data_IF_486171391432
#
_entry.id   IF_486171391432
#
_cell.length_a   1.000
_cell.length_b   1.000
_cell.length_c   1.000
_cell.angle_alpha   90.00
_cell.angle_beta   90.00
_cell.angle_gamma   90.00
#
_symmetry.space_group_name_H-M   'P 1'
#
loop_
_entity.id
_entity.type
_entity.pdbx_description
1 polymer ?
#
# COMPACT_ATOMS: atom_id res chain seq x y z
N UNK A 1 -16.32 51.41 36.45
CA UNK A 1 -17.21 52.64 35.93
C UNK A 1 -17.57 51.99 34.36
N UNK A 2 -18.72 51.24 34.03
CA UNK A 2 -19.21 51.67 32.65
C UNK A 2 -19.75 52.84 32.58
N UNK A 3 -20.35 53.11 31.04
CA UNK A 3 -19.60 52.52 29.59
C UNK A 3 -20.79 53.88 28.98
N UNK A 4 -19.84 54.39 27.44
CA UNK A 4 -20.97 54.85 26.51
C UNK A 4 -20.99 54.23 25.29
N UNK A 5 -22.62 53.87 24.94
CA UNK A 5 -23.32 53.28 24.24
C UNK A 5 -23.54 54.50 22.91
N UNK A 6 -23.85 54.16 21.76
CA UNK A 6 -25.27 54.49 20.73
C UNK A 6 -24.05 54.93 19.22
N UNK A 7 -24.66 54.78 18.09
CA UNK A 7 -25.99 54.27 18.02
C UNK A 7 -25.74 53.39 16.25
N UNK A 8 -26.10 52.54 15.70
CA UNK A 8 -26.90 53.00 14.32
C UNK A 8 -28.56 53.06 13.88
N UNK A 9 -28.66 53.05 12.52
CA UNK A 9 -30.17 52.83 12.34
C UNK A 9 -29.90 52.46 10.69
N UNK A 10 -30.43 51.08 10.51
CA UNK A 10 -32.04 51.15 9.71
C UNK A 10 -31.87 51.01 8.30
N UNK A 11 -31.70 50.06 7.22
CA UNK A 11 -32.60 49.29 7.02
C UNK A 11 -33.65 50.14 5.77
N UNK A 12 -33.65 48.89 5.20
CA UNK A 12 -35.17 49.12 3.70
C UNK A 12 -34.42 47.78 2.86
N UNK A 13 -35.05 46.31 2.85
CA UNK A 13 -36.28 45.98 2.44
C UNK A 13 -36.58 45.95 0.52
N UNK A 14 -36.48 44.72 0.56
CA UNK A 14 -37.08 44.54 -1.18
C UNK A 14 -37.17 42.33 -1.10
N UNK A 15 -38.25 42.38 -1.47
CA UNK A 15 -39.19 41.20 -0.93
C UNK A 15 -38.80 40.31 -2.50
N UNK A 16 -38.96 38.84 -1.90
CA UNK A 16 -39.95 37.95 -2.59
C UNK A 16 -39.97 37.33 -3.98
N UNK A 17 -40.18 36.74 -4.70
CA UNK A 17 -40.88 35.38 -5.30
C UNK A 17 -40.62 34.16 -5.43
N UNK A 18 -41.39 33.24 -5.01
CA UNK A 18 -41.03 31.48 -5.17
C UNK A 18 -41.32 31.07 -6.15
N UNK A 19 -41.35 30.59 -6.89
CA UNK A 19 -41.71 29.66 -7.79
C UNK A 19 -41.46 27.62 -7.48
N UNK A 20 -42.54 27.15 -7.17
CA UNK A 20 -42.49 25.68 -7.14
C UNK A 20 -42.93 24.79 -8.11
N UNK A 21 -42.61 23.60 -8.09
CA UNK A 21 -43.19 22.34 -9.05
C UNK A 21 -42.32 22.17 -10.22
N UNK A 22 -41.85 20.75 -10.72
CA UNK A 22 -42.59 19.45 -10.18
C UNK A 22 -42.47 18.59 -10.93
N UNK A 23 -41.86 17.36 -10.68
CA UNK A 23 -41.78 16.01 -11.28
C UNK A 23 -42.99 15.49 -12.02
N UNK A 24 -43.02 14.79 -13.41
CA UNK A 24 -43.61 13.87 -13.95
C UNK A 24 -43.02 12.39 -14.43
N UNK A 25 -43.82 11.49 -14.66
CA UNK A 25 -42.96 10.27 -14.53
C UNK A 25 -42.56 9.34 -15.46
N UNK A 26 -42.37 7.81 -15.02
CA UNK A 26 -42.28 6.64 -16.71
C UNK A 26 -43.46 5.90 -16.87
N UNK A 27 -43.55 5.53 -17.70
CA UNK A 27 -44.39 4.31 -18.85
C UNK A 27 -44.94 5.29 -20.13
N UNK A 28 -44.65 5.26 -21.27
CA UNK A 28 -45.28 4.03 -21.83
C UNK A 28 -44.65 3.73 -23.62
N UNK A 29 -44.88 2.65 -24.08
CA UNK A 29 -44.51 2.26 -25.33
C UNK A 29 -45.17 2.64 -26.38
N UNK A 30 -44.17 3.12 -27.42
CA UNK A 30 -44.37 2.61 -28.82
C UNK A 30 -43.78 3.13 -30.16
N UNK A 31 -44.12 1.95 -31.18
CA UNK A 31 -42.66 1.63 -32.38
C UNK A 31 -43.06 3.03 -33.48
N UNK A 32 -41.72 2.92 -34.33
CA UNK A 32 -41.51 3.30 -35.63
C UNK A 32 -40.70 4.74 -35.64
N UNK A 33 -39.57 4.51 -36.52
CA UNK A 33 -39.42 3.85 -37.61
C UNK A 33 -37.84 4.20 -38.36
N UNK A 34 -37.31 3.58 -38.62
CA UNK A 34 -35.79 3.35 -39.39
C UNK A 34 -35.71 4.38 -41.05
N UNK A 35 -34.50 5.05 -40.87
CA UNK A 35 -34.48 4.98 -42.36
C UNK A 35 -32.81 4.42 -43.29
N UNK A 36 -33.59 4.14 -44.18
CA UNK A 36 -32.64 3.38 -45.26
C UNK A 36 -31.53 3.74 -45.85
N UNK A 37 -30.65 2.60 -45.79
CA UNK A 37 -29.51 3.02 -46.38
C UNK A 37 -28.57 3.48 -48.06
N UNK A 38 -27.63 4.69 -47.55
CA UNK A 38 -27.49 5.43 -48.94
C UNK A 38 -26.06 4.45 -49.45
N UNK A 39 -26.31 3.70 -50.62
CA UNK A 39 -25.21 3.02 -51.47
C UNK A 39 -24.86 4.33 -52.15
N UNK A 40 -23.22 3.99 -52.29
CA UNK A 40 -22.07 4.47 -52.86
C UNK A 40 -21.06 3.74 -53.33
N UNK A 41 -20.93 3.34 -54.85
CA UNK A 41 -20.37 2.87 -55.62
C UNK A 41 -18.77 2.44 -54.96
N UNK A 42 -17.92 1.61 -55.73
CA UNK A 42 -16.97 0.79 -55.65
C UNK A 42 -15.97 1.69 -56.94
N UNK A 43 -14.66 2.18 -56.47
CA UNK A 43 -13.95 1.92 -57.59
C UNK A 43 -12.72 1.33 -57.43
N UNK A 44 -11.91 0.37 -57.83
CA UNK A 44 -10.80 -0.44 -57.24
C UNK A 44 -9.63 0.60 -57.61
N UNK A 45 -8.38 1.18 -56.69
CA UNK A 45 -7.54 0.83 -57.03
C UNK A 45 -6.44 -0.19 -56.09
N UNK A 46 -5.48 -0.42 -56.94
CA UNK A 46 -4.53 -1.51 -55.97
C UNK A 46 -3.83 -0.55 -55.21
N UNK A 47 -3.14 -2.03 -54.19
CA UNK A 47 -2.10 -2.09 -53.38
C UNK A 47 -1.12 -1.09 -52.55
N UNK A 48 -1.47 -0.73 -51.23
CA UNK A 48 -0.87 -1.91 -50.46
C UNK A 48 -1.17 -2.62 -49.42
N UNK A 49 -1.47 -3.46 -48.53
CA UNK A 49 -1.75 -4.09 -47.94
C UNK A 49 -0.78 -3.95 -46.67
N UNK A 50 -0.91 -2.91 -45.65
CA UNK A 50 -0.19 -3.21 -44.48
C UNK A 50 -0.27 -5.06 -43.92
N UNK A 51 1.21 -5.44 -43.58
CA UNK A 51 1.37 -6.58 -43.18
C UNK A 51 0.79 -6.61 -41.20
N UNK A 52 -0.23 -7.54 -40.95
CA UNK A 52 -1.12 -7.59 -39.57
C UNK A 52 0.10 -7.00 -38.60
N UNK A 53 -0.16 -6.16 -37.90
CA UNK A 53 0.62 -5.48 -36.83
C UNK A 53 -0.12 -6.04 -35.57
N UNK A 54 0.71 -7.57 -35.38
CA UNK A 54 -0.04 -8.15 -34.80
C UNK A 54 1.07 -7.78 -33.23
N UNK A 55 0.23 -6.57 -32.07
CA UNK A 55 0.46 -6.91 -31.25
C UNK A 55 -0.17 -8.25 -30.61
N UNK A 56 1.35 -8.83 -30.07
CA UNK A 56 1.01 -9.46 -28.91
C UNK A 56 0.80 -8.92 -27.53
N UNK A 57 -0.36 -9.29 -27.30
CA UNK A 57 -1.17 -8.65 -25.84
C UNK A 57 0.28 -9.38 -24.83
N UNK A 58 0.82 -8.72 -24.43
CA UNK A 58 1.89 -9.08 -23.18
C UNK A 58 1.12 -8.44 -22.23
N UNK A 59 0.39 -9.46 -21.78
CA UNK A 59 0.28 -9.13 -20.53
C UNK A 59 1.01 -9.09 -19.58
N UNK A 60 1.19 -8.16 -18.76
CA UNK A 60 2.54 -7.90 -18.07
C UNK A 60 2.55 -9.02 -16.20
N UNK A 61 1.53 -9.41 -16.24
CA UNK A 61 0.82 -10.13 -14.97
C UNK A 61 2.04 -11.52 -14.78
N UNK A 62 2.55 -12.20 -15.66
CA UNK A 62 3.56 -13.43 -15.64
C UNK A 62 5.05 -13.11 -15.16
N UNK A 63 4.91 -11.51 -15.24
CA UNK A 63 6.80 -10.88 -15.18
C UNK A 63 7.54 -11.60 -13.44
N UNK A 64 6.62 -11.89 -12.49
CA UNK A 64 7.21 -12.35 -11.22
C UNK A 64 6.91 -13.29 -10.40
N UNK A 65 5.90 -13.85 -11.14
CA UNK A 65 5.42 -15.24 -10.68
C UNK A 65 6.23 -16.66 -10.59
N UNK A 66 7.33 -16.84 -11.82
CA UNK A 66 7.81 -18.20 -11.86
C UNK A 66 9.22 -18.21 -11.15
N UNK A 67 9.26 -18.09 -10.06
CA UNK A 67 10.98 -18.50 -9.14
C UNK A 67 10.93 -19.65 -8.03
N UNK A 68 10.77 -20.87 -8.26
CA UNK A 68 10.86 -22.07 -7.81
C UNK A 68 11.74 -22.90 -8.11
N UNK A 69 13.01 -22.89 -8.88
CA UNK A 69 14.42 -22.92 -9.04
C UNK A 69 15.70 -22.89 -7.65
N UNK A 70 15.67 -23.76 -7.11
CA UNK A 70 16.76 -23.58 -6.26
C UNK A 70 17.85 -23.44 -6.90
N UNK A 71 18.46 -23.29 -8.57
CA UNK A 71 20.23 -23.35 -8.58
C UNK A 71 19.89 -21.65 -9.63
N UNK A 72 18.64 -21.12 -9.56
CA UNK A 72 18.94 -19.79 -9.66
C UNK A 72 19.03 -18.48 -9.10
N UNK A 73 18.31 -18.97 -7.60
CA UNK A 73 18.17 -18.31 -6.72
C UNK A 73 20.16 -18.37 -5.88
N UNK A 74 20.43 -18.86 -6.14
CA UNK A 74 22.24 -19.10 -5.31
C UNK A 74 22.84 -18.18 -6.63
N UNK A 75 22.59 -18.21 -7.49
CA UNK A 75 23.57 -17.23 -8.78
C UNK A 75 23.35 -16.01 -8.49
N UNK A 76 21.89 -15.35 -8.63
CA UNK A 76 21.04 -14.48 -8.26
C UNK A 76 21.76 -14.11 -6.97
N UNK A 77 21.98 -14.31 -5.96
CA UNK A 77 22.42 -14.09 -4.70
C UNK A 77 23.63 -13.61 -4.77
N UNK A 78 25.21 -14.45 -5.84
CA UNK A 78 26.04 -13.89 -5.86
C UNK A 78 25.91 -11.62 -6.72
N UNK A 79 25.08 -11.56 -7.55
CA UNK A 79 24.58 -10.90 -8.50
C UNK A 79 24.12 -9.55 -7.64
N UNK A 80 23.18 -9.86 -6.93
CA UNK A 80 22.61 -8.85 -6.17
C UNK A 80 22.85 -8.63 -4.78
N UNK A 81 24.16 -8.81 -3.62
CA UNK A 81 24.27 -8.72 -2.80
C UNK A 81 23.37 -7.46 -2.01
N UNK A 82 23.08 -7.43 -0.97
CA UNK A 82 22.03 -6.64 -0.04
C UNK A 82 23.26 -5.36 0.09
N UNK A 83 22.61 -4.15 0.53
CA UNK A 83 23.52 -2.75 0.69
C UNK A 83 24.20 -3.26 1.65
N UNK A 84 24.98 -2.30 1.50
CA UNK A 84 25.38 -2.66 3.58
C UNK A 84 24.61 -1.40 4.68
N UNK A 85 24.34 -1.59 5.68
CA UNK A 85 23.76 -1.15 6.86
C UNK A 85 24.13 0.29 6.92
N UNK A 86 23.56 1.28 6.80
CA UNK A 86 24.36 2.67 6.80
C UNK A 86 24.29 2.78 8.73
N UNK A 87 25.32 3.73 8.74
CA UNK A 87 25.32 3.92 9.92
C UNK A 87 24.40 5.12 10.71
N UNK A 88 23.67 4.17 11.26
CA UNK A 88 22.19 4.93 11.59
C UNK A 88 22.63 5.72 13.26
N UNK A 89 23.62 6.09 13.63
CA UNK A 89 23.77 7.01 14.95
C UNK A 89 24.12 8.01 14.95
N UNK A 90 23.29 8.59 16.14
CA UNK A 90 22.61 10.26 16.25
C UNK A 90 21.23 10.57 15.03
N UNK A 91 20.73 8.94 14.56
CA UNK A 91 19.30 9.39 14.27
C UNK A 91 18.29 8.73 15.28
N UNK A 92 16.87 9.40 15.39
CA UNK A 92 15.87 9.00 16.48
C UNK A 92 15.59 7.71 16.22
N UNK A 93 15.39 6.87 17.20
CA UNK A 93 14.21 5.79 17.09
C UNK A 93 12.84 5.62 16.34
N UNK A 94 12.94 4.65 15.74
CA UNK A 94 11.59 4.82 15.10
C UNK A 94 10.57 3.80 16.10
N UNK A 95 9.80 4.27 16.18
CA UNK A 95 8.42 4.07 17.29
C UNK A 95 6.77 3.91 16.50
N UNK A 96 6.78 4.84 15.64
CA UNK A 96 5.27 4.93 14.58
C UNK A 96 5.71 4.51 13.50
N UNK A 97 4.70 4.34 12.81
CA UNK A 97 5.10 4.05 11.35
C UNK A 97 3.38 4.07 10.55
N UNK A 98 3.60 4.43 9.13
CA UNK A 98 2.52 4.79 8.46
C UNK A 98 2.66 4.28 7.03
N UNK A 99 1.83 3.50 6.40
CA UNK A 99 1.85 2.96 5.03
C UNK A 99 0.61 3.78 4.06
N UNK A 100 1.37 4.49 3.38
CA UNK A 100 0.76 5.73 1.90
C UNK A 100 0.77 4.27 0.37
N UNK A 101 -0.31 3.64 0.49
CA UNK A 101 -0.82 2.87 -0.89
C UNK A 101 -1.54 4.23 -2.41
N UNK A 102 -0.28 4.01 -3.09
CA UNK A 102 -0.27 4.75 -4.64
C UNK A 102 -0.80 4.10 -5.77
N UNK A 103 -2.38 4.25 -6.33
CA UNK A 103 -2.41 3.69 -7.30
C UNK A 103 -4.10 3.76 -7.57
N UNK A 104 -4.79 4.16 -8.71
CA UNK A 104 -5.68 4.50 -8.96
C UNK A 104 -5.92 2.87 -9.35
N UNK A 105 -5.98 2.32 -9.48
CA UNK A 105 -6.11 0.77 -9.70
C UNK A 105 -6.66 0.67 -8.14
N UNK A 106 -6.28 0.76 -7.65
CA UNK A 106 -6.64 0.07 -5.54
C UNK A 106 -8.33 1.36 -5.47
N UNK A 107 -8.28 2.29 -6.41
CA UNK A 107 -9.48 2.89 -5.40
C UNK A 107 -10.32 2.88 -6.72
N UNK A 108 -9.98 2.74 -7.92
CA UNK A 108 -11.28 2.62 -8.73
C UNK A 108 -11.70 0.95 -9.29
N UNK A 109 -10.89 0.28 -8.31
CA UNK A 109 -10.97 -1.41 -8.21
C UNK A 109 -11.23 -2.27 -9.49
N UNK A 110 -10.49 -1.50 -10.15
CA UNK A 110 -10.55 -2.02 -12.36
C UNK A 110 -9.59 -3.31 -11.92
N UNK A 111 -8.80 -3.68 -11.24
CA UNK A 111 -8.05 -4.79 -10.52
C UNK A 111 -9.42 -5.79 -10.74
N UNK A 112 -9.70 -6.27 -11.51
CA UNK A 112 -10.88 -6.68 -11.02
C UNK A 112 -10.23 -8.96 -10.98
N UNK A 113 -9.48 -8.79 -11.30
CA UNK A 113 -8.84 -10.45 -11.03
C UNK A 113 -8.97 -10.46 -9.29
N UNK A 114 -9.93 -11.77 -9.05
CA UNK A 114 -10.51 -11.43 -7.47
C UNK A 114 -9.61 -12.11 -6.47
N UNK A 115 -8.62 -12.38 -6.98
CA UNK A 115 -7.51 -12.73 -5.90
C UNK A 115 -6.41 -11.56 -5.95
N UNK A 116 -5.92 -10.82 -6.71
CA UNK A 116 -4.80 -9.57 -7.01
C UNK A 116 -5.27 -8.41 -6.19
N UNK A 117 -7.06 -7.98 -6.14
CA UNK A 117 -7.07 -6.34 -5.90
C UNK A 117 -7.93 -6.50 -4.08
N UNK A 118 -8.56 -7.30 -4.11
CA UNK A 118 -8.83 -7.76 -2.37
C UNK A 118 -7.56 -8.11 -2.11
N UNK A 119 -6.38 -8.80 -2.51
CA UNK A 119 -5.24 -8.66 -1.69
C UNK A 119 -4.55 -7.82 -1.97
N UNK A 120 -4.37 -6.52 -3.06
CA UNK A 120 -3.70 -5.96 -2.84
C UNK A 120 -3.48 -4.73 -1.14
N UNK A 121 -4.40 -4.20 -1.20
CA UNK A 121 -4.39 -3.18 0.12
C UNK A 121 -4.30 -4.65 1.22
N UNK A 122 -5.27 -5.52 1.23
CA UNK A 122 -4.96 -6.74 2.43
C UNK A 122 -3.49 -7.15 2.55
N UNK A 123 -2.71 -7.34 1.65
CA UNK A 123 -1.50 -7.78 1.59
C UNK A 123 -0.60 -6.40 2.09
N UNK A 124 -0.80 -5.42 1.72
CA UNK A 124 0.12 -3.77 1.49
C UNK A 124 -0.03 -4.14 3.24
N UNK A 125 -1.44 -3.31 3.92
CA UNK A 125 -1.90 -3.44 5.06
C UNK A 125 -1.29 -4.50 6.14
N UNK A 126 -1.87 -6.27 5.44
CA UNK A 126 -1.66 -6.71 6.61
C UNK A 126 -0.07 -6.72 7.01
N UNK A 127 0.87 -7.04 5.79
CA UNK A 127 2.55 -7.15 5.90
C UNK A 127 3.10 -6.19 6.46
N UNK A 128 2.65 -4.87 6.34
CA UNK A 128 2.60 -3.70 7.38
C UNK A 128 2.63 -4.07 8.92
N UNK A 129 1.26 -4.47 8.93
CA UNK A 129 0.81 -4.30 10.63
C UNK A 129 1.55 -5.70 10.98
N UNK A 130 1.75 -6.82 10.24
CA UNK A 130 2.56 -7.86 10.96
C UNK A 130 4.05 -7.33 10.78
N UNK A 131 4.41 -6.37 10.58
CA UNK A 131 6.10 -5.83 10.59
C UNK A 131 6.35 -5.91 11.22
N UNK A 132 5.71 -4.34 11.43
CA UNK A 132 5.74 -3.37 12.69
C UNK A 132 5.10 -4.07 13.92
N UNK A 133 4.31 -5.14 13.66
CA UNK A 133 3.95 -5.97 15.36
C UNK A 133 5.23 -6.91 15.54
N UNK A 134 5.98 -7.46 15.00
CA UNK A 134 7.14 -8.04 15.18
C UNK A 134 8.21 -7.29 15.63
N UNK A 135 8.29 -6.08 14.96
CA UNK A 135 9.60 -5.35 15.34
C UNK A 135 9.22 -4.44 16.42
N UNK A 136 8.02 -4.34 17.15
CA UNK A 136 7.52 -3.45 18.17
C UNK A 136 7.37 -2.09 17.56
N UNK A 137 7.06 -1.52 16.56
CA UNK A 137 6.97 -0.55 15.74
C UNK A 137 4.98 -0.63 15.75
N UNK A 138 4.79 0.95 16.52
CA UNK A 138 2.90 1.02 16.44
C UNK A 138 2.91 1.62 14.72
N UNK A 139 1.96 0.88 13.99
CA UNK A 139 1.52 0.78 12.63
C UNK A 139 -0.09 2.20 12.87
N UNK A 140 0.15 3.45 12.95
CA UNK A 140 -1.23 4.25 13.41
C UNK A 140 -1.65 4.95 12.07
N UNK A 141 -1.66 4.42 11.32
CA UNK A 141 -2.25 4.86 9.71
C UNK A 141 -1.55 4.02 8.03
N UNK A 142 -3.02 3.94 7.59
CA UNK A 142 -2.92 3.22 6.35
C UNK A 142 -3.61 4.00 5.19
N UNK A 143 -3.74 4.43 4.30
CA UNK A 143 -3.89 5.69 3.33
C UNK A 143 -3.53 5.12 2.43
N UNK A 144 -4.63 5.09 1.62
CA UNK A 144 -4.83 4.93 -0.46
C UNK A 144 -5.40 6.59 -1.05
N UNK A 145 -4.22 6.85 -1.76
CA UNK A 145 -4.60 7.90 -2.65
C UNK A 145 -4.49 7.34 -4.18
N UNK A 146 -5.03 8.49 -5.06
CA UNK A 146 -4.46 8.46 -6.35
C UNK A 146 -3.59 8.72 -7.09
N UNK A 147 -3.05 8.16 -8.36
CA UNK A 147 -1.60 9.11 -8.98
C UNK A 147 -1.87 10.17 -8.96
N UNK A 148 -2.43 10.94 -8.44
CA UNK A 148 -1.84 12.68 -8.90
C UNK A 148 -1.03 13.30 -7.57
N UNK A 149 -0.45 14.38 -8.26
CA UNK A 149 1.15 14.62 -8.15
C UNK A 149 0.88 15.55 -6.78
N UNK A 150 -0.18 16.19 -6.57
CA UNK A 150 -1.09 17.00 -5.41
C UNK A 150 -1.22 15.87 -4.34
N UNK A 151 -2.29 15.61 -4.55
CA UNK A 151 -2.42 14.12 -3.30
C UNK A 151 -1.24 13.33 -2.73
N UNK A 152 -0.19 13.23 -3.36
CA UNK A 152 0.86 12.35 -3.11
C UNK A 152 2.01 13.31 -2.23
N UNK A 153 1.93 14.59 -3.12
CA UNK A 153 2.83 15.58 -1.95
C UNK A 153 1.91 15.50 -0.84
N UNK A 154 0.98 15.96 -0.91
CA UNK A 154 0.20 16.46 0.60
C UNK A 154 0.13 15.32 1.68
N UNK A 155 0.10 14.36 0.78
CA UNK A 155 -0.13 12.91 2.07
C UNK A 155 1.25 12.60 2.63
N UNK A 156 2.33 12.93 1.69
CA UNK A 156 3.57 12.11 1.81
C UNK A 156 4.69 13.34 2.97
N UNK A 157 4.08 14.35 2.86
CA UNK A 157 4.48 15.74 3.67
C UNK A 157 3.96 15.29 5.11
N UNK A 158 2.74 15.15 5.11
CA UNK A 158 1.81 14.86 6.63
C UNK A 158 1.88 13.55 6.85
N UNK A 159 2.28 12.77 6.41
CA UNK A 159 2.84 11.26 6.95
C UNK A 159 3.88 11.57 7.62
N UNK A 160 5.25 11.94 6.54
CA UNK A 160 6.61 11.97 7.13
C UNK A 160 6.79 12.83 8.01
N UNK A 161 6.39 14.35 8.17
CA UNK A 161 6.12 15.29 9.10
C UNK A 161 5.64 14.25 10.75
N UNK A 162 4.34 13.31 10.63
CA UNK A 162 3.62 13.00 11.76
C UNK A 162 4.43 12.03 12.50
N UNK A 163 4.85 10.59 11.66
CA UNK A 163 5.53 9.68 11.71
C UNK A 163 6.89 9.28 11.41
N UNK A 164 7.61 8.59 12.17
CA UNK A 164 9.00 8.19 12.07
C UNK A 164 9.35 7.09 11.04
N UNK A 165 8.53 6.55 10.36
CA UNK A 165 8.39 5.99 9.36
C UNK A 165 7.54 5.79 7.89
N UNK A 166 7.67 6.10 7.18
CA UNK A 166 5.96 6.09 5.84
C UNK A 166 7.17 5.03 5.27
N UNK A 167 6.65 3.88 4.95
CA UNK A 167 6.56 3.04 3.73
C UNK A 167 5.32 3.55 2.60
N UNK A 168 5.71 3.59 1.16
CA UNK A 168 4.75 3.70 0.16
C UNK A 168 4.99 2.80 -1.05
N UNK A 169 3.92 2.58 -1.47
CA UNK A 169 3.64 1.10 -2.23
C UNK A 169 3.13 2.22 -3.71
N UNK A 170 3.19 1.98 -4.85
CA UNK A 170 3.04 1.73 -6.39
C UNK A 170 3.59 3.15 -6.78
N UNK A 171 3.41 3.53 -8.32
CA UNK A 171 3.91 4.87 -9.04
C UNK A 171 5.27 5.06 -9.06
N UNK A 172 5.76 3.45 -9.18
CA UNK A 172 7.00 3.88 -9.69
C UNK A 172 7.69 2.97 -10.88
N UNK A 173 6.77 2.01 -11.76
CA UNK A 173 6.60 1.58 -12.78
C UNK A 173 7.20 2.44 -13.99
N UNK A 174 7.34 1.81 -15.15
CA UNK A 174 8.16 2.38 -16.32
C UNK A 174 7.01 3.40 -16.98
N UNK A 175 5.78 3.03 -16.77
CA UNK A 175 4.61 3.83 -17.45
C UNK A 175 4.34 5.26 -16.97
N UNK A 176 3.90 6.49 -17.91
CA UNK A 176 4.16 7.90 -17.90
C UNK A 176 3.38 8.41 -16.43
N UNK A 177 2.18 7.54 -16.44
CA UNK A 177 1.88 8.09 -14.95
C UNK A 177 2.29 6.91 -13.30
N UNK A 178 3.03 6.55 -13.34
CA UNK A 178 4.17 6.13 -12.61
C UNK A 178 4.83 7.72 -11.95
N UNK A 179 4.17 8.19 -11.58
CA UNK A 179 4.62 9.98 -10.76
C UNK A 179 5.31 9.74 -9.52
N UNK A 180 5.69 8.45 -8.56
CA UNK A 180 5.90 8.76 -7.22
C UNK A 180 7.02 9.52 -6.55
N UNK A 181 8.01 9.08 -7.61
CA UNK A 181 9.33 10.07 -7.43
C UNK A 181 9.33 10.94 -7.85
N UNK A 182 8.73 11.57 -9.27
CA UNK A 182 8.84 13.01 -9.15
C UNK A 182 7.91 13.68 -8.38
N UNK A 183 6.76 12.97 -7.76
CA UNK A 183 6.03 13.65 -6.35
C UNK A 183 7.00 14.05 -5.25
N UNK A 184 7.23 13.05 -4.88
CA UNK A 184 8.34 13.15 -3.59
C UNK A 184 9.63 14.07 -3.76
N UNK A 185 9.77 14.14 -5.14
CA UNK A 185 11.36 15.44 -5.12
C UNK A 185 10.20 16.64 -5.02
N UNK A 186 9.16 16.71 -5.55
CA UNK A 186 8.53 18.15 -5.16
C UNK A 186 7.73 18.15 -3.39
N UNK A 187 7.70 17.16 -3.30
CA UNK A 187 6.87 17.02 -1.40
C UNK A 187 8.55 17.57 -0.88
N UNK A 188 9.57 17.40 -1.07
CA UNK A 188 10.58 17.80 -0.30
C UNK A 188 11.95 17.99 -0.43
N UNK A 189 11.67 19.05 -1.48
CA UNK A 189 12.59 20.24 -1.38
C UNK A 189 12.75 20.59 -3.29
N UNK A 190 12.33 19.74 -3.84
CA UNK A 190 11.86 19.78 -5.55
C UNK A 190 13.35 19.69 -6.10
N UNK A 191 14.19 18.56 -5.42
CA UNK A 191 15.38 17.95 -6.12
C UNK A 191 14.88 17.62 -7.25
N UNK A 192 16.44 17.44 -8.39
CA UNK A 192 16.39 16.94 -9.22
C UNK A 192 16.60 15.10 -9.36
N UNK A 193 15.94 14.82 -10.11
CA UNK A 193 15.74 13.05 -11.00
C UNK A 193 17.11 12.94 -11.24
N UNK A 194 17.83 12.01 -10.42
CA UNK A 194 19.10 11.37 -11.28
C UNK A 194 19.05 10.04 -11.42
N UNK A 195 19.83 9.03 -12.44
CA UNK A 195 19.98 7.87 -12.56
C UNK A 195 21.06 6.84 -11.19
N UNK A 196 20.52 6.11 -10.86
CA UNK A 196 21.18 5.18 -9.76
C UNK A 196 21.55 3.90 -10.61
N UNK A 197 23.01 4.19 -11.03
CA UNK A 197 24.18 3.28 -11.50
C UNK A 197 23.64 1.63 -10.85
N UNK A 198 23.56 2.03 -9.45
CA UNK A 198 23.37 0.42 -8.99
C UNK A 198 22.48 -0.25 -9.32
N UNK A 199 21.00 0.39 -9.65
CA UNK A 199 19.64 -0.16 -10.08
C UNK A 199 19.71 -0.17 -11.52
N UNK A 200 20.30 0.76 -12.15
CA UNK A 200 20.62 0.22 -13.61
C UNK A 200 21.61 -1.05 -13.95
N UNK A 201 22.47 -1.35 -13.66
CA UNK A 201 23.27 -2.47 -13.36
C UNK A 201 22.83 -3.50 -13.03
N UNK A 202 21.65 -3.69 -11.61
CA UNK A 202 20.72 -4.79 -11.58
C UNK A 202 19.76 -4.77 -12.04
N UNK A 203 19.29 -4.10 -12.47
CA UNK A 203 17.97 -4.45 -13.79
C UNK A 203 18.48 -4.58 -15.28
N UNK A 204 19.35 -4.52 -15.77
CA UNK A 204 20.10 -4.94 -16.71
C UNK A 204 20.77 -6.58 -16.31
N UNK A 205 21.31 -6.41 -15.49
CA UNK A 205 21.26 -8.02 -15.25
C UNK A 205 20.36 -9.07 -15.00
N UNK A 206 19.45 -8.30 -14.08
CA UNK A 206 18.17 -9.26 -13.72
C UNK A 206 17.45 -9.31 -15.05
N UNK A 207 16.98 -8.41 -15.55
CA UNK A 207 16.34 -8.77 -17.11
C UNK A 207 16.87 -9.83 -17.94
N UNK A 208 18.64 -9.34 -18.16
CA UNK A 208 19.34 -10.88 -18.87
C UNK A 208 18.98 -12.24 -18.28
N UNK A 209 19.46 -11.94 -17.11
CA UNK A 209 18.90 -13.18 -16.53
C UNK A 209 17.73 -13.90 -16.74
N UNK A 210 16.13 -13.47 -16.82
CA UNK A 210 15.06 -13.40 -16.98
C UNK A 210 15.13 -14.21 -18.38
N UNK A 211 14.94 -13.16 -19.38
CA UNK A 211 14.47 -13.04 -20.37
C UNK A 211 15.60 -13.49 -21.76
N UNK A 212 17.55 -13.61 -20.96
CA UNK A 212 18.36 -13.86 -22.64
C UNK A 212 18.90 -12.58 -23.08
N UNK A 213 19.49 -12.38 -23.79
CA UNK A 213 20.15 -11.35 -24.56
C UNK A 213 18.33 -10.81 -25.06
N UNK A 214 17.80 -9.57 -25.09
CA UNK A 214 17.17 -9.02 -25.61
C UNK A 214 17.36 -7.53 -26.32
N UNK A 215 16.55 -7.47 -27.21
CA UNK A 215 17.14 -6.40 -28.27
C UNK A 215 15.83 -5.46 -27.95
N UNK A 216 16.10 -4.14 -27.12
CA UNK A 216 14.61 -3.57 -26.86
C UNK A 216 14.94 -2.49 -28.09
N UNK A 217 13.67 -1.44 -28.67
CA UNK A 217 13.60 -0.29 -28.84
C UNK A 217 14.06 0.50 -27.92
N UNK A 218 14.79 1.89 -28.37
CA UNK A 218 15.01 2.84 -27.56
C UNK A 218 13.82 3.23 -26.71
N UNK A 219 12.64 3.47 -27.30
CA UNK A 219 11.69 3.94 -26.05
C UNK A 219 11.15 2.90 -25.16
N UNK A 220 11.40 1.95 -25.19
CA UNK A 220 11.57 0.63 -24.19
C UNK A 220 12.66 0.53 -23.60
N UNK A 221 13.94 0.63 -23.93
CA UNK A 221 14.78 0.74 -22.43
C UNK A 221 14.82 2.34 -22.11
N UNK A 222 14.41 3.44 -22.95
CA UNK A 222 13.85 4.79 -22.25
C UNK A 222 13.33 4.22 -21.11
N UNK A 223 12.15 3.79 -21.12
CA UNK A 223 11.03 3.99 -20.15
C UNK A 223 10.87 2.72 -19.38
N UNK A 224 12.05 1.53 -19.44
CA UNK A 224 12.76 1.06 -18.10
C UNK A 224 13.76 1.88 -17.22
N UNK A 225 14.96 2.53 -18.03
CA UNK A 225 15.40 3.24 -16.97
C UNK A 225 14.98 4.56 -16.05
N UNK A 226 13.88 4.66 -16.44
CA UNK A 226 12.65 5.67 -15.32
C UNK A 226 12.63 5.73 -14.23
N UNK A 227 12.58 3.95 -13.85
CA UNK A 227 12.51 3.20 -13.15
C UNK A 227 13.80 3.35 -11.99
N UNK A 228 14.66 3.40 -12.33
CA UNK A 228 16.01 4.14 -11.77
C UNK A 228 16.55 5.87 -11.65
N UNK A 229 15.39 6.39 -11.94
CA UNK A 229 15.50 8.09 -11.62
C UNK A 229 14.85 8.41 -10.32
N UNK A 230 15.42 8.77 -9.15
CA UNK A 230 15.87 8.59 -7.90
C UNK A 230 15.66 10.25 -7.46
N UNK A 231 14.80 10.91 -6.86
CA UNK A 231 15.11 12.37 -6.29
C UNK A 231 16.94 12.33 -5.45
N UNK A 232 17.81 13.32 -6.15
CA UNK A 232 19.04 13.68 -5.89
C UNK A 232 18.76 13.72 -4.78
N UNK A 233 20.34 12.89 -3.41
CA UNK A 233 20.42 12.77 -2.20
C UNK A 233 19.53 11.74 -1.50
N UNK A 234 18.63 10.88 -2.30
CA UNK A 234 18.20 9.79 -1.67
C UNK A 234 18.40 8.41 -1.12
N UNK A 235 18.19 7.81 0.14
CA UNK A 235 19.95 6.89 0.34
C UNK A 235 18.97 5.49 -0.76
N UNK A 236 19.78 4.70 -1.41
CA UNK A 236 19.09 3.81 -2.13
C UNK A 236 19.75 2.25 -1.39
N UNK A 237 18.50 1.45 -0.99
CA UNK A 237 18.89 0.34 -0.17
C UNK A 237 18.47 -0.72 -1.42
N UNK A 238 19.10 -1.86 -0.92
CA UNK A 238 18.31 -3.33 -1.42
C UNK A 238 19.36 -4.08 -0.40
N UNK A 239 17.59 -4.54 0.48
CA UNK A 239 17.49 -5.01 1.58
C UNK A 239 17.14 -6.36 1.41
N UNK A 240 17.04 -6.86 -0.24
CA UNK A 240 16.90 -8.48 -0.86
C UNK A 240 17.86 -8.85 -1.43
N UNK A 241 17.95 -10.24 -1.56
CA UNK A 241 19.02 -10.48 -2.73
C UNK A 241 18.31 -11.23 -4.15
N UNK A 242 16.70 -11.26 -4.01
CA UNK A 242 15.71 -11.77 -4.70
C UNK A 242 15.75 -11.21 -5.84
N UNK A 243 15.55 -9.46 -5.66
CA UNK A 243 15.15 -8.98 -6.88
C UNK A 243 16.20 -7.74 -6.81
N UNK A 244 16.03 -6.99 -7.65
CA UNK A 244 17.22 -5.96 -8.29
C UNK A 244 16.22 -4.81 -7.87
N UNK A 245 14.77 -4.20 -7.77
CA UNK A 245 14.36 -3.25 -7.20
C UNK A 245 15.41 -2.69 -5.68
N UNK A 246 15.55 -1.57 -5.48
CA UNK A 246 15.54 -1.06 -4.52
C UNK A 246 14.30 -0.75 -3.98
N UNK A 247 15.51 0.01 -2.27
CA UNK A 247 13.82 0.45 -1.29
C UNK A 247 14.75 1.94 -1.17
N UNK A 248 14.35 2.89 -1.69
CA UNK A 248 14.54 4.41 -1.96
C UNK A 248 13.88 5.22 -1.00
N UNK A 249 15.10 5.89 -0.03
CA UNK A 249 14.62 6.11 1.16
C UNK A 249 14.72 8.00 0.77
N UNK A 250 13.24 8.67 0.78
CA UNK A 250 13.41 9.81 0.80
C UNK A 250 13.13 10.77 2.05
N UNK A 251 13.82 11.96 2.10
CA UNK A 251 13.28 12.71 3.80
C UNK A 251 14.06 12.06 5.05
N UNK A 252 14.81 11.12 4.38
CA UNK A 252 15.41 10.71 5.81
C UNK A 252 14.48 9.86 6.14
N UNK A 253 13.02 9.34 6.16
CA UNK A 253 11.99 8.46 6.56
C UNK A 253 11.36 7.95 5.91
N UNK A 254 11.16 8.16 4.23
CA UNK A 254 9.94 7.98 3.72
C UNK A 254 10.02 7.15 2.82
N UNK A 255 10.29 4.96 2.96
CA UNK A 255 10.68 4.50 2.33
C UNK A 255 9.94 4.14 1.06
N UNK A 256 10.28 4.03 -0.25
CA UNK A 256 9.26 4.12 -1.33
C UNK A 256 9.68 2.44 -2.23
N UNK A 257 8.67 1.51 -2.17
CA UNK A 257 8.31 -0.07 -2.37
C UNK A 257 7.46 0.14 -3.55
N UNK A 258 7.53 -0.69 -4.26
CA UNK A 258 7.04 -1.40 -5.73
C UNK A 258 5.69 -1.49 -5.05
N UNK A 259 4.75 -1.33 -6.27
CA UNK A 259 3.51 -1.81 -6.45
C UNK A 259 3.02 -3.52 -6.79
N UNK A 260 4.55 -4.22 -6.32
CA UNK A 260 3.80 -5.75 -6.84
C UNK A 260 4.15 -6.33 -5.60
N UNK A 261 3.01 -7.43 -4.97
CA UNK A 261 2.96 -7.46 -3.86
C UNK A 261 4.25 -8.50 -3.54
N UNK A 262 5.07 -9.84 -3.98
CA UNK A 262 5.68 -10.26 -4.09
C UNK A 262 6.47 -9.51 -3.66
N UNK A 263 6.92 -8.42 -4.75
CA UNK A 263 8.29 -7.69 -4.56
C UNK A 263 8.49 -6.93 -3.04
N UNK A 264 7.11 -5.98 -2.86
CA UNK A 264 6.80 -5.66 -1.53
C UNK A 264 7.39 -6.15 -0.24
N UNK A 265 6.78 -7.49 -0.09
CA UNK A 265 7.29 -8.13 0.92
C UNK A 265 8.33 -8.49 1.41
N UNK A 266 8.95 -8.87 0.07
CA UNK A 266 10.18 -9.76 0.21
C UNK A 266 11.06 -8.20 0.71
N UNK A 267 11.25 -7.10 -0.02
CA UNK A 267 11.89 -5.74 0.20
C UNK A 267 11.00 -5.33 1.89
N UNK A 268 10.22 -5.15 2.21
CA UNK A 268 9.62 -4.88 3.50
C UNK A 268 10.05 -5.67 4.47
N UNK A 269 9.96 -6.94 4.11
CA UNK A 269 11.07 -8.16 5.22
C UNK A 269 12.29 -7.95 5.54
N UNK A 270 13.36 -7.72 4.41
CA UNK A 270 14.40 -6.79 4.16
C UNK A 270 14.61 -5.42 5.03
N UNK A 271 14.20 -4.91 5.14
CA UNK A 271 14.42 -3.85 5.90
C UNK A 271 14.56 -3.37 7.14
N UNK A 272 14.11 -4.07 8.60
CA UNK A 272 14.71 -3.62 9.92
C UNK A 272 16.26 -3.65 10.54
N UNK A 273 16.99 -4.12 9.48
CA UNK A 273 18.45 -4.24 9.45
C UNK A 273 19.06 -2.46 9.42
N UNK A 274 18.26 -1.82 8.30
CA UNK A 274 18.32 -0.80 7.40
C UNK A 274 17.23 0.98 8.86
N UNK A 275 16.76 0.16 9.70
CA UNK A 275 15.98 0.82 10.27
C UNK A 275 16.39 0.81 11.32
N UNK A 276 16.33 2.37 12.51
CA UNK A 276 16.72 2.56 13.31
C UNK A 276 15.91 2.18 14.96
N UNK A 277 15.85 0.79 15.17
CA UNK A 277 15.32 0.09 16.07
C UNK A 277 15.71 0.52 17.61
N UNK A 278 14.87 0.51 18.67
CA UNK A 278 15.91 0.49 20.07
C UNK A 278 15.44 -1.03 20.39
N UNK A 279 16.77 -1.30 20.86
CA UNK A 279 16.99 -2.75 20.99
C UNK A 279 16.53 -2.92 22.20
N UNK A 280 15.71 -2.38 23.00
CA UNK A 280 15.36 -2.53 24.51
C UNK A 280 13.90 -2.13 24.19
N UNK A 281 13.40 -1.73 23.22
CA UNK A 281 12.15 -1.66 22.92
C UNK A 281 10.98 -2.87 22.86
N UNK A 282 10.05 -3.10 23.74
CA UNK A 282 9.40 -3.95 24.34
C UNK A 282 8.44 -4.52 23.18
N UNK A 283 8.69 -6.11 22.82
CA UNK A 283 7.62 -6.22 21.68
C UNK A 283 6.16 -6.85 21.69
N UNK A 284 5.01 -6.93 21.00
CA UNK A 284 4.09 -6.94 21.58
C UNK A 284 3.97 -8.56 21.44
N UNK A 285 3.60 -9.22 22.52
CA UNK A 285 2.72 -10.66 22.10
C UNK A 285 1.82 -11.01 21.81
N UNK A 286 0.96 -11.77 21.28
CA UNK A 286 -0.08 -11.99 20.76
C UNK A 286 -0.49 -13.60 21.06
N UNK A 287 -1.98 -13.66 21.50
CA UNK A 287 -2.12 -14.67 21.93
C UNK A 287 -3.86 -15.01 21.03
N UNK A 288 -4.03 -15.98 20.61
CA UNK A 288 -5.49 -16.50 19.87
C UNK A 288 -5.70 -17.49 20.83
N UNK A 289 -6.85 -17.83 21.17
CA UNK A 289 -8.05 -18.65 21.88
C UNK A 289 -9.16 -18.27 20.73
N UNK A 290 -9.34 -19.94 20.80
CA UNK A 290 -10.45 -20.37 19.35
C UNK A 290 -11.68 -20.78 20.47
N UNK A 291 -13.16 -20.40 20.39
CA UNK A 291 -13.90 -21.33 21.21
C UNK A 291 -14.83 -21.28 20.10
N UNK A 292 -15.93 -22.57 20.05
CA UNK A 292 -16.69 -22.88 19.41
C UNK A 292 -18.44 -21.70 20.41
N UNK A 293 -17.92 -21.19 21.39
CA UNK A 293 -19.11 -20.34 21.84
C UNK A 293 -19.54 -19.39 20.99
N UNK A 294 -20.91 -19.05 20.94
CA UNK A 294 -21.22 -17.95 20.15
C UNK A 294 -20.71 -16.29 20.81
N UNK A 295 -20.64 -15.05 20.46
CA UNK A 295 -19.90 -13.65 21.12
C UNK A 295 -20.82 -13.76 22.18
N UNK A 296 -22.21 -13.76 21.79
CA UNK A 296 -23.20 -13.34 23.51
C UNK A 296 -22.99 -13.95 24.62
N UNK A 297 -22.62 -14.99 24.21
CA UNK A 297 -21.90 -16.14 25.66
C UNK A 297 -21.08 -15.82 26.57
N UNK A 298 -19.62 -15.54 25.55
CA UNK A 298 -18.48 -15.14 26.03
C UNK A 298 -18.60 -13.31 26.32
N UNK A 299 -19.31 -12.62 25.92
CA UNK A 299 -19.59 -11.01 25.85
C UNK A 299 -19.44 -10.57 27.35
N UNK A 300 -19.53 -11.49 28.60
CA UNK A 300 -19.69 -11.05 29.91
C UNK A 300 -17.95 -11.22 30.42
N UNK A 301 -17.33 -12.24 30.20
CA UNK A 301 -16.08 -12.26 29.90
C UNK A 301 -15.08 -11.44 29.09
N UNK A 302 -15.59 -10.94 28.33
CA UNK A 302 -14.91 -10.12 27.13
C UNK A 302 -14.87 -8.75 28.07
N UNK A 303 -15.93 -8.42 28.52
CA UNK A 303 -15.90 -7.20 29.28
C UNK A 303 -14.81 -7.14 30.55
N UNK A 304 -15.00 -8.21 31.61
CA UNK A 304 -13.96 -8.60 32.80
C UNK A 304 -12.95 -8.57 32.07
N UNK A 305 -12.20 -9.54 31.00
CA UNK A 305 -10.94 -9.31 30.47
C UNK A 305 -10.42 -7.96 30.19
N UNK A 306 -11.42 -7.15 29.63
CA UNK A 306 -10.82 -5.44 28.94
C UNK A 306 -10.65 -5.15 30.47
N UNK A 307 -11.80 -5.10 31.26
CA UNK A 307 -11.22 -4.50 32.65
C UNK A 307 -10.24 -4.80 33.36
N UNK A 308 -9.58 -6.48 33.18
CA UNK A 308 -8.74 -6.63 34.25
C UNK A 308 -7.05 -6.02 33.02
N UNK A 309 -7.51 -6.76 32.10
CA UNK A 309 -6.35 -6.50 31.20
C UNK A 309 -6.08 -5.01 31.08
N UNK A 310 -6.94 -3.96 31.03
CA UNK A 310 -6.44 -2.63 30.87
C UNK A 310 -5.54 -2.28 31.95
N UNK A 311 -5.28 -2.74 33.38
CA UNK A 311 -4.88 -2.62 34.62
C UNK A 311 -3.01 -3.06 34.22
N UNK A 312 -2.93 -4.06 33.04
CA UNK A 312 -1.82 -4.95 33.50
C UNK A 312 -1.47 -4.96 31.96
N UNK A 313 -1.91 -3.64 30.94
CA UNK A 313 -1.22 -3.42 29.55
C UNK A 313 -1.60 -3.99 28.51
N UNK A 314 -3.16 -5.16 29.03
CA UNK A 314 -3.51 -6.38 28.19
C UNK A 314 -4.43 -5.56 27.08
N UNK A 315 -4.43 -5.50 25.73
CA UNK A 315 -5.54 -5.53 25.19
C UNK A 315 -6.34 -6.41 24.87
N UNK A 316 -7.66 -6.86 24.80
CA UNK A 316 -8.63 -7.69 24.13
C UNK A 316 -9.13 -7.46 23.20
N UNK A 317 -9.29 -8.46 22.21
CA UNK A 317 -10.18 -8.21 20.94
C UNK A 317 -11.08 -9.32 20.92
N UNK A 318 -12.31 -9.50 20.31
CA UNK A 318 -13.32 -10.96 19.97
C UNK A 318 -13.23 -10.58 17.99
N UNK A 319 -13.03 -11.58 17.67
CA UNK A 319 -12.94 -11.76 16.44
C UNK A 319 -14.19 -12.95 15.53
N UNK A 320 -15.30 -12.73 15.71
CA UNK A 320 -16.12 -13.53 15.17
C UNK A 320 -16.37 -14.24 13.84
N UNK A 321 -16.20 -15.42 13.97
CA UNK A 321 -15.86 -16.53 12.56
C UNK A 321 -17.47 -16.84 12.30
N UNK A 322 -17.97 -16.36 11.35
CA UNK A 322 -19.80 -16.94 10.58
C UNK A 322 -19.18 -18.46 10.72
N UNK A 323 -20.16 -19.25 11.67
CA UNK A 323 -20.82 -20.07 11.99
C UNK A 323 -19.33 -21.16 12.04
N UNK A 324 -18.48 -20.33 12.67
CA UNK A 324 -16.92 -21.29 13.11
C UNK A 324 -16.80 -20.92 14.84
N UNK A 325 -17.89 -19.76 15.31
CA UNK A 325 -17.26 -19.47 16.48
C UNK A 325 -16.60 -18.17 16.99
N UNK A 326 -15.91 -17.92 18.10
CA UNK A 326 -14.90 -16.48 18.10
C UNK A 326 -13.78 -16.93 18.55
N UNK A 327 -12.60 -16.32 17.87
CA UNK A 327 -11.45 -15.85 18.10
C UNK A 327 -11.16 -14.72 19.08
N UNK A 328 -10.88 -15.01 19.98
CA UNK A 328 -10.24 -14.09 21.31
C UNK A 328 -9.05 -13.60 21.33
N UNK A 329 -8.52 -12.46 21.04
CA UNK A 329 -6.88 -11.91 21.14
C UNK A 329 -6.69 -11.56 21.95
N UNK A 330 -5.86 -11.82 22.78
CA UNK A 330 -5.16 -10.61 24.21
C UNK A 330 -3.23 -10.52 23.43
N UNK A 331 -3.10 -8.85 23.46
CA UNK A 331 -2.13 -8.27 22.83
C UNK A 331 -1.38 -7.87 23.88
N UNK A 332 -0.41 -7.77 24.89
CA UNK A 332 0.28 -7.03 25.74
C UNK A 332 2.16 -7.14 25.92
N UNK A 333 2.54 -6.59 26.58
CA UNK A 333 4.23 -7.23 26.28
C UNK A 333 4.94 -8.10 27.38
N UNK A 334 4.18 -8.65 28.52
CA UNK A 334 4.48 -9.50 29.36
C UNK A 334 4.12 -10.96 29.04
N UNK A 335 5.17 -11.63 28.82
CA UNK A 335 5.19 -13.09 28.83
C UNK A 335 4.20 -13.91 29.82
N UNK A 336 4.74 -13.44 31.20
CA UNK A 336 3.91 -14.11 32.34
C UNK A 336 2.40 -13.57 32.54
N UNK A 337 1.87 -12.74 32.37
CA UNK A 337 0.89 -12.19 32.54
C UNK A 337 -0.13 -12.77 31.11
N UNK A 338 0.62 -12.24 29.75
CA UNK A 338 -0.24 -13.14 28.57
C UNK A 338 -0.60 -14.26 29.15
N UNK A 339 0.52 -15.41 29.28
CA UNK A 339 0.60 -16.74 29.30
C UNK A 339 -0.88 -17.38 30.79
N UNK A 340 -0.48 -16.08 31.60
CA UNK A 340 -2.05 -16.15 32.40
C UNK A 340 -3.62 -16.28 32.34
N UNK A 341 -3.04 -14.74 31.38
CA UNK A 341 -4.79 -14.40 30.68
C UNK A 341 -5.42 -15.35 29.44
N UNK A 342 -4.23 -16.52 28.98
CA UNK A 342 -4.28 -17.05 28.41
C UNK A 342 -5.04 -18.51 28.42
N UNK A 343 -4.72 -18.92 29.90
CA UNK A 343 -5.26 -20.02 30.56
C UNK A 343 -6.24 -20.09 31.10
N UNK A 344 -6.60 -18.51 32.02
CA UNK A 344 -7.60 -18.46 32.43
C UNK A 344 -9.23 -18.33 31.75
N UNK A 345 -8.74 -17.42 30.17
CA UNK A 345 -9.83 -17.69 29.45
C UNK A 345 -10.07 -18.96 28.78
N UNK A 346 -9.44 -19.89 28.66
CA UNK A 346 -9.08 -21.23 28.16
C UNK A 346 -9.67 -22.33 29.05
N UNK A 347 -9.71 -22.00 30.07
CA UNK A 347 -10.21 -22.83 31.87
C UNK A 347 -11.79 -22.32 31.66
N UNK A 348 -12.21 -20.81 31.13
CA UNK A 348 -13.43 -20.00 31.38
C UNK A 348 -14.47 -20.86 29.95
N UNK A 349 -14.22 -20.62 29.04
CA UNK A 349 -14.74 -21.18 27.85
C UNK A 349 -14.51 -22.19 26.99
N UNK A 350 -13.60 -22.99 27.52
CA UNK A 350 -12.82 -24.76 27.14
C UNK A 350 -12.75 -23.81 25.63
N UNK A 351 -12.03 -23.32 25.51
CA UNK A 351 -11.07 -22.70 24.20
C UNK A 351 -10.08 -23.61 23.78
N UNK A 352 -9.26 -23.25 22.75
CA UNK A 352 -8.16 -24.14 22.43
C UNK A 352 -7.27 -22.53 21.88
N UNK A 353 -6.27 -22.80 22.61
CA UNK A 353 -4.85 -21.66 21.66
C UNK A 353 -4.65 -22.12 20.59
N UNK A 354 -5.12 -21.56 19.50
CA UNK A 354 -4.58 -20.99 18.42
C UNK A 354 -2.93 -20.67 18.05
N UNK A 355 -2.28 -20.95 17.19
CA UNK A 355 -1.03 -21.14 16.99
C UNK A 355 -0.66 -19.47 15.83
N UNK A 356 -0.42 -19.02 16.05
CA UNK A 356 -0.01 -17.44 14.89
C UNK A 356 0.76 -16.70 14.64
#
# INVERSE_FOLDING_TARGET
>A
MMPSTCEAPAEAEGRCQALHCGVPPLHMLHRLSAPTPLRLCARASSLVKPAPFVVKNFSITPLLENMSDTKSTDMLAKLFQRSHVPDMTGRPFIRTAACLIIGDEVLNGKTQDTNSNKARITVYSFQMAKLCFEIGVELKKIEVISDDVDEIVEAAQRLSHKYDWVVTSGGIGPTPDDITYSSLAKAFGDEPLEYDDETLRRMSTGIQHIYGTITESENVLRARKRMALFPRGSEVLFPTEEYWVPVVRVNGNVCVLPGIPSIFEALLKGLPPYLRLDPDMPKPIRRLIHTNLPESMISPLLENLTKMGKKDGIRVGSYPKWKAGVHISLVGYDHMLIDKYTQMVVEEIGGQPVDV
#
